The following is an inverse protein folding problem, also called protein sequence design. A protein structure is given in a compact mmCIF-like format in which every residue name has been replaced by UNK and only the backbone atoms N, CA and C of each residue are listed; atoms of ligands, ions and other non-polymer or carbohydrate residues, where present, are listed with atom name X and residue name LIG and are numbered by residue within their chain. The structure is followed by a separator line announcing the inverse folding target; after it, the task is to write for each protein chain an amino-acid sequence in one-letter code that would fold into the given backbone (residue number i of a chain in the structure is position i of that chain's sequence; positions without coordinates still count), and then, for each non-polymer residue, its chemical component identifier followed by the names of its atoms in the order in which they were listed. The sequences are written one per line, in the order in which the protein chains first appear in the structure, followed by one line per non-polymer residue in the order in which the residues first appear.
data_IF_956685148344
#
_entry.id   IF_956685148344
#
_cell.length_a   1.000
_cell.length_b   1.000
_cell.length_c   1.000
_cell.angle_alpha   90.00
_cell.angle_beta   90.00
_cell.angle_gamma   90.00
#
_symmetry.space_group_name_H-M   'P 1'
#
loop_
_entity.id
_entity.type
_entity.pdbx_description
1 polymer ?
#
# COMPACT_ATOMS: atom_id res chain seq x y z
N UNK A 1 -25.31 7.04 -9.62
CA UNK A 1 -25.18 7.29 -8.37
C UNK A 1 -24.18 6.01 -7.67
N UNK A 2 -22.49 5.18 -7.71
CA UNK A 2 -22.04 4.20 -7.39
C UNK A 2 -22.12 4.11 -6.33
N UNK A 3 -22.78 3.69 -4.94
CA UNK A 3 -22.13 3.35 -4.04
C UNK A 3 -21.39 2.32 -3.80
N UNK A 4 -19.91 2.66 -3.55
CA UNK A 4 -18.77 1.93 -3.27
C UNK A 4 -18.85 1.49 -2.21
N UNK A 5 -18.96 -0.28 -1.46
CA UNK A 5 -19.42 -0.87 -0.24
C UNK A 5 -18.37 -0.03 0.53
N UNK A 6 -18.32 0.09 1.67
CA UNK A 6 -17.13 0.30 2.97
C UNK A 6 -16.57 -0.85 3.21
N UNK A 7 -15.63 -1.61 2.46
CA UNK A 7 -14.99 -2.69 2.85
C UNK A 7 -13.29 -2.06 3.18
N UNK A 8 -13.22 -2.04 4.18
CA UNK A 8 -11.69 -1.97 4.72
C UNK A 8 -11.04 -0.61 5.44
N UNK A 9 -11.57 0.39 6.22
CA UNK A 9 -10.93 1.19 6.92
C UNK A 9 -10.99 0.81 8.50
N UNK A 10 -10.03 0.45 9.35
CA UNK A 10 -9.85 0.17 10.69
C UNK A 10 -9.74 0.98 11.57
N UNK A 11 -11.03 1.74 12.23
CA UNK A 11 -10.68 2.46 13.43
C UNK A 11 -9.74 2.29 14.25
N UNK A 12 -9.12 3.70 14.85
CA UNK A 12 -7.53 3.60 15.32
C UNK A 12 -7.97 4.62 16.14
N UNK A 13 -7.46 4.37 17.60
CA UNK A 13 -7.50 5.21 18.33
C UNK A 13 -5.92 6.02 18.47
N UNK A 14 -5.48 7.08 18.68
CA UNK A 14 -3.82 7.58 18.93
C UNK A 14 -4.23 9.24 20.11
N UNK A 15 -3.30 9.19 20.80
CA UNK A 15 -3.20 10.28 21.40
C UNK A 15 -2.46 11.48 20.41
N UNK A 16 -2.33 12.74 20.85
CA UNK A 16 -2.44 13.88 20.06
C UNK A 16 -2.13 14.70 20.91
N UNK A 17 -1.60 15.82 20.86
CA UNK A 17 -0.82 16.81 21.79
C UNK A 17 -2.21 17.68 21.15
N UNK A 18 -3.24 18.78 22.10
CA UNK A 18 -3.67 19.44 22.11
C UNK A 18 -4.04 20.66 20.95
N UNK A 19 -2.39 21.10 21.06
CA UNK A 19 -2.04 22.04 20.16
C UNK A 19 -2.33 21.60 18.16
N UNK A 20 -2.01 20.22 18.42
CA UNK A 20 -1.53 19.62 16.94
C UNK A 20 -2.97 18.74 16.24
N UNK A 21 -4.17 18.24 17.65
CA UNK A 21 -5.48 18.39 16.97
C UNK A 21 -6.12 19.37 16.42
N UNK A 22 -5.97 20.54 17.43
CA UNK A 22 -6.70 22.16 16.88
C UNK A 22 -5.57 22.68 15.45
N UNK A 23 -4.64 22.61 15.56
CA UNK A 23 -3.85 22.56 13.77
C UNK A 23 -4.70 21.68 12.57
N UNK A 24 -5.41 20.39 13.29
CA UNK A 24 -5.63 19.48 12.21
C UNK A 24 -7.33 19.95 11.97
N UNK A 25 -7.62 20.74 13.17
CA UNK A 25 -9.57 20.83 12.78
C UNK A 25 -8.96 21.94 11.91
N UNK A 26 -8.24 23.34 11.72
CA UNK A 26 -8.23 24.47 11.21
C UNK A 26 -8.12 23.42 9.47
N UNK A 27 -7.09 22.83 9.65
CA UNK A 27 -6.70 22.25 8.51
C UNK A 27 -7.82 21.83 7.58
N UNK A 28 -8.74 20.56 8.12
CA UNK A 28 -9.68 19.89 7.72
C UNK A 28 -11.01 21.12 7.21
N UNK A 29 -11.23 21.98 7.94
CA UNK A 29 -11.80 22.97 7.83
C UNK A 29 -11.17 23.73 6.65
N UNK A 30 -10.26 24.11 6.49
CA UNK A 30 -9.52 24.87 5.29
C UNK A 30 -9.74 23.77 3.70
N UNK A 31 -9.66 22.74 4.06
CA UNK A 31 -9.75 21.71 2.73
C UNK A 31 -10.87 21.41 2.63
N UNK A 32 -12.30 21.77 3.35
CA UNK A 32 -13.56 20.77 4.04
C UNK A 32 -13.60 19.41 3.58
N UNK A 33 -12.35 19.11 4.24
CA UNK A 33 -12.80 17.37 4.59
C UNK A 33 -12.74 17.34 6.32
N UNK A 34 -12.90 15.71 5.98
CA UNK A 34 -12.80 15.44 7.82
C UNK A 34 -11.26 15.11 8.35
N UNK A 35 -10.82 15.33 9.80
CA UNK A 35 -9.96 15.23 10.31
C UNK A 35 -9.34 13.99 9.86
N UNK A 36 -10.24 13.03 9.61
CA UNK A 36 -9.90 11.92 9.42
C UNK A 36 -8.98 11.14 7.94
N UNK A 37 -9.55 12.34 7.15
CA UNK A 37 -8.82 12.10 5.76
C UNK A 37 -8.01 13.10 5.55
N UNK A 38 -8.09 14.01 6.37
CA UNK A 38 -6.30 15.04 6.46
C UNK A 38 -5.27 14.38 7.36
N UNK A 39 -5.72 12.80 8.74
CA UNK A 39 -4.48 12.32 8.92
C UNK A 39 -4.09 11.56 8.21
N UNK A 40 -4.98 10.46 7.56
CA UNK A 40 -5.10 9.57 6.72
C UNK A 40 -4.04 9.88 5.17
N UNK A 41 -4.39 10.76 5.01
CA UNK A 41 -3.58 11.54 3.67
C UNK A 41 -1.59 11.88 3.99
N UNK A 42 -1.95 12.29 5.65
CA UNK A 42 -0.18 12.48 5.90
C UNK A 42 0.38 11.11 6.63
N UNK A 43 -0.36 10.62 6.51
CA UNK A 43 0.20 9.06 7.20
C UNK A 43 0.19 8.02 6.02
N UNK A 44 -0.12 8.66 4.56
CA UNK A 44 0.07 7.40 3.36
C UNK A 44 0.94 8.19 2.74
N UNK A 45 1.28 9.51 2.78
CA UNK A 45 2.42 10.15 2.29
C UNK A 45 3.30 10.05 2.58
N UNK A 46 3.53 9.86 4.06
CA UNK A 46 4.59 9.39 5.08
C UNK A 46 5.06 8.22 5.00
N UNK A 47 4.04 6.99 4.63
CA UNK A 47 4.43 5.77 4.68
C UNK A 47 4.64 5.60 3.38
N UNK A 48 4.67 5.98 2.22
CA UNK A 48 5.24 6.06 1.13
C UNK A 48 6.70 6.05 0.88
N UNK A 49 7.15 6.58 1.83
CA UNK A 49 9.06 6.68 1.64
C UNK A 49 9.34 5.94 2.47
N UNK A 50 9.04 5.40 3.41
CA UNK A 50 9.31 3.84 3.96
C UNK A 50 9.50 2.73 2.71
N UNK A 51 11.28 2.32 2.86
CA UNK A 51 11.26 1.57 1.90
C UNK A 51 10.80 0.32 2.31
N UNK A 52 10.17 -0.28 0.39
CA UNK A 52 9.42 -1.57 0.99
C UNK A 52 10.31 -2.82 0.71
N UNK A 53 10.51 -3.19 1.95
CA UNK A 53 11.56 -4.44 2.30
C UNK A 53 11.47 -5.39 0.74
N UNK A 54 13.12 -5.21 -0.31
CA UNK A 54 13.23 -6.21 -1.20
C UNK A 54 13.79 -7.40 -0.77
N UNK A 55 12.54 -8.30 -1.00
CA UNK A 55 12.36 -9.46 -1.20
C UNK A 55 13.90 -9.88 -2.07
N UNK A 56 14.88 -10.03 -0.77
CA UNK A 56 16.27 -10.50 -1.33
C UNK A 56 16.50 -11.95 -2.14
N UNK A 57 15.64 -12.60 -1.34
CA UNK A 57 15.82 -14.28 -1.16
C UNK A 57 15.07 -14.49 -2.54
N UNK A 58 15.46 -15.93 -3.38
CA UNK A 58 15.05 -16.57 -3.80
C UNK A 58 14.00 -18.02 -3.70
N UNK A 59 12.38 -18.03 -4.31
CA UNK A 59 11.41 -18.71 -3.44
C UNK A 59 10.69 -17.74 -2.31
N UNK A 60 10.92 -16.37 -1.43
CA UNK A 60 10.45 -16.10 -0.48
C UNK A 60 9.15 -15.47 -1.01
N UNK A 61 8.43 -15.94 -1.92
CA UNK A 61 7.04 -15.38 -2.61
C UNK A 61 6.61 -16.43 -3.72
N UNK A 62 5.36 -16.18 -3.63
CA UNK A 62 4.42 -17.01 -4.70
C UNK A 62 3.38 -16.07 -5.97
N UNK A 63 3.85 -16.69 -6.77
CA UNK A 63 2.98 -15.37 -7.57
C UNK A 63 1.76 -15.90 -8.26
N UNK A 64 0.99 -15.63 -9.69
CA UNK A 64 -0.46 -16.45 -9.85
C UNK A 64 0.36 -17.84 -10.59
N UNK A 65 1.26 -18.37 -10.99
CA UNK A 65 1.50 -19.01 -11.61
C UNK A 65 2.85 -20.07 -10.93
N UNK A 66 3.34 -21.15 -11.87
CA UNK A 66 4.22 -22.12 -11.69
C UNK A 66 5.74 -22.15 -12.35
N UNK A 67 6.11 -20.71 -12.40
CA UNK A 67 7.56 -20.46 -13.05
C UNK A 67 8.38 -20.87 -12.46
N UNK A 68 8.62 -20.56 -11.33
CA UNK A 68 9.53 -21.24 -10.06
C UNK A 68 9.71 -22.50 -10.48
N UNK A 69 8.73 -23.05 -10.18
CA UNK A 69 8.25 -24.88 -10.04
C UNK A 69 8.46 -25.37 -11.78
N UNK A 70 8.96 -24.61 -12.66
CA UNK A 70 8.69 -25.35 -13.62
C UNK A 70 9.74 -24.64 -14.51
N UNK A 71 10.59 -23.80 -14.20
CA UNK A 71 11.31 -23.30 -14.95
C UNK A 71 11.80 -24.21 -16.34
N UNK A 72 12.30 -24.87 -16.36
CA UNK A 72 13.35 -25.81 -17.32
C UNK A 72 11.78 -26.70 -18.47
N UNK A 73 10.98 -26.41 -18.45
CA UNK A 73 9.69 -26.84 -18.86
C UNK A 73 9.55 -25.81 -19.95
N UNK A 74 9.59 -24.42 -19.15
CA UNK A 74 8.92 -22.99 -19.57
C UNK A 74 10.47 -22.63 -21.00
N UNK A 75 11.57 -22.72 -20.07
CA UNK A 75 12.32 -22.49 -21.27
C UNK A 75 12.90 -23.08 -22.26
N UNK A 76 12.26 -24.42 -22.16
CA UNK A 76 12.52 -25.59 -23.44
C UNK A 76 11.45 -25.03 -24.24
N UNK A 77 10.11 -24.89 -23.87
CA UNK A 77 8.51 -24.79 -24.98
C UNK A 77 8.98 -23.50 -25.65
N UNK A 78 10.22 -22.02 -24.90
CA UNK A 78 9.64 -20.89 -25.41
C UNK A 78 10.75 -20.67 -26.44
N UNK A 79 11.80 -21.71 -26.36
CA UNK A 79 12.69 -21.86 -27.27
C UNK A 79 14.23 -20.33 -27.05
N UNK A 80 14.06 -20.12 -25.51
CA UNK A 80 14.85 -19.23 -24.89
C UNK A 80 16.64 -20.15 -25.05
N UNK A 81 16.78 -19.02 -25.78
CA UNK A 81 18.52 -19.48 -25.87
C UNK A 81 18.91 -20.28 -27.66
N UNK A 82 17.82 -20.57 -28.22
CA UNK A 82 18.26 -20.70 -29.35
C UNK A 82 18.47 -19.36 -30.71
N UNK A 83 19.84 -19.64 -30.53
CA UNK A 83 20.23 -18.48 -32.03
C UNK A 83 21.55 -19.69 -32.61
#
# INVERSE_FOLDING_TARGET
MVVVPYRAVKKTTVYLEPELDHALDRLAAKRRVSKAEVIRAALRDAARHVERPRISGIGLAHGPGDVADNVDRHLAETGFGRE
#
